data_IF_954810333999
#
_entry.id   IF_954810333999
#
_cell.length_a   1.000
_cell.length_b   1.000
_cell.length_c   1.000
_cell.angle_alpha   90.00
_cell.angle_beta   90.00
_cell.angle_gamma   90.00
#
_symmetry.space_group_name_H-M   'P 1'
#
loop_
_entity.id
_entity.type
_entity.pdbx_description
1 polymer ?
#
# COMPACT_ATOMS: atom_id res chain seq x y z
N UNK A 1 8.82 -22.54 8.88
CA UNK A 1 8.18 -21.89 10.18
C UNK A 1 6.71 -21.87 9.22
N UNK A 2 5.25 -22.13 10.70
CA UNK A 2 4.19 -22.28 10.25
C UNK A 2 3.22 -20.97 10.37
N UNK A 3 2.36 -20.56 9.63
CA UNK A 3 1.80 -19.02 9.78
C UNK A 3 1.70 -18.51 11.44
N UNK A 4 0.92 -19.56 12.01
CA UNK A 4 0.68 -19.52 13.50
C UNK A 4 2.22 -18.96 14.52
N UNK A 5 3.18 -19.86 14.07
CA UNK A 5 4.84 -19.37 15.03
C UNK A 5 5.15 -18.28 14.14
N UNK A 6 4.98 -17.70 12.83
CA UNK A 6 5.00 -16.28 12.54
C UNK A 6 4.78 -15.40 13.10
N UNK A 7 3.38 -14.99 13.49
CA UNK A 7 2.60 -14.76 13.86
C UNK A 7 2.89 -14.25 15.58
N UNK A 8 2.59 -15.37 16.12
CA UNK A 8 2.95 -15.13 17.29
C UNK A 8 5.09 -14.72 17.92
N UNK A 9 5.41 -14.95 17.19
CA UNK A 9 6.88 -14.33 16.82
C UNK A 9 6.65 -12.49 17.17
N UNK A 10 5.96 -12.09 16.01
CA UNK A 10 5.40 -11.02 15.67
C UNK A 10 4.68 -10.52 16.95
N UNK A 11 3.70 -11.02 17.15
CA UNK A 11 2.64 -10.37 18.69
C UNK A 11 3.87 -10.26 19.57
N UNK A 12 4.56 -11.51 20.03
CA UNK A 12 5.64 -11.13 21.36
C UNK A 12 6.44 -9.42 20.96
N UNK A 13 6.86 -9.66 20.04
CA UNK A 13 7.61 -8.63 19.69
C UNK A 13 7.24 -7.46 20.19
N UNK A 14 6.05 -7.09 18.87
CA UNK A 14 5.15 -5.83 18.92
C UNK A 14 4.59 -5.69 20.57
N UNK A 15 4.00 -6.82 21.12
CA UNK A 15 3.95 -6.49 22.95
C UNK A 15 5.48 -6.13 23.64
N UNK A 16 6.36 -6.83 23.30
CA UNK A 16 7.51 -6.23 24.29
C UNK A 16 7.48 -4.42 24.06
N UNK A 17 7.91 -4.24 22.11
CA UNK A 17 7.79 -3.02 22.19
C UNK A 17 7.18 -1.63 21.92
N UNK A 18 5.58 -2.13 22.63
CA UNK A 18 4.32 -1.45 23.13
C UNK A 18 4.05 -1.27 21.78
N UNK A 19 4.02 -1.49 21.04
CA UNK A 19 3.52 -1.55 19.70
C UNK A 19 2.09 -2.30 19.30
N UNK A 20 0.73 -1.39 18.70
CA UNK A 20 -0.04 -2.25 18.33
C UNK A 20 -0.23 -3.79 18.06
N UNK A 21 -1.34 -4.28 18.16
CA UNK A 21 -1.33 -5.75 17.72
C UNK A 21 -1.24 -5.25 16.05
N UNK A 22 -0.59 -5.85 14.72
CA UNK A 22 -1.12 -6.04 13.44
C UNK A 22 -1.52 -7.47 12.84
N UNK A 23 -2.67 -7.38 12.36
CA UNK A 23 -3.09 -8.65 11.57
C UNK A 23 -2.38 -8.95 11.00
N UNK A 24 -2.52 -10.21 10.43
CA UNK A 24 -1.24 -10.87 9.32
C UNK A 24 -1.57 -10.81 7.77
N UNK A 25 -3.00 -9.92 7.68
CA UNK A 25 -3.53 -9.19 6.21
C UNK A 25 -2.77 -8.26 6.12
N UNK A 26 -2.55 -6.68 6.71
CA UNK A 26 -2.40 -5.73 7.28
C UNK A 26 -0.71 -6.27 6.84
N UNK A 27 0.06 -6.63 6.97
CA UNK A 27 1.11 -7.13 7.23
C UNK A 27 1.33 -7.65 5.68
N UNK A 28 0.72 -8.48 4.87
CA UNK A 28 1.06 -9.03 3.55
C UNK A 28 0.76 -7.56 2.67
N UNK A 29 -0.27 -7.02 3.03
CA UNK A 29 -0.35 -5.73 2.10
C UNK A 29 0.62 -4.42 2.22
N UNK A 30 1.43 -4.21 3.86
CA UNK A 30 2.19 -3.71 3.66
C UNK A 30 3.12 -3.72 3.03
N UNK A 31 3.63 -5.24 3.21
CA UNK A 31 4.89 -5.60 2.82
C UNK A 31 4.67 -5.76 1.04
N UNK A 32 3.42 -5.85 0.03
CA UNK A 32 3.61 -5.32 -0.93
C UNK A 32 3.31 -4.67 -1.63
N UNK A 33 2.80 -3.26 -1.03
CA UNK A 33 3.04 -1.67 -1.13
C UNK A 33 4.08 -1.24 -0.68
N UNK A 34 5.23 -1.85 -0.32
CA UNK A 34 6.81 -1.59 -0.39
C UNK A 34 7.05 -1.50 -1.76
N UNK A 35 6.83 -2.66 -2.50
CA UNK A 35 7.49 -2.50 -3.40
C UNK A 35 7.12 -0.80 -5.06
N UNK A 36 5.80 -0.76 -4.87
CA UNK A 36 5.50 0.68 -5.45
C UNK A 36 6.49 1.74 -4.92
N UNK A 37 7.05 1.55 -3.89
CA UNK A 37 7.99 2.64 -3.05
C UNK A 37 9.01 2.67 -3.91
N UNK A 38 9.62 1.36 -4.33
CA UNK A 38 10.70 1.22 -4.61
C UNK A 38 10.75 1.28 -6.35
N UNK A 39 9.99 1.90 -6.79
CA UNK A 39 9.71 1.73 -8.36
C UNK A 39 9.84 0.55 -8.94
N UNK A 40 8.82 -0.15 -8.15
CA UNK A 40 8.37 -1.22 -9.16
C UNK A 40 7.09 -1.45 -9.55
N UNK A 41 7.15 -1.76 -10.83
CA UNK A 41 5.31 -1.27 -11.68
C UNK A 41 4.56 -2.13 -10.67
N UNK A 42 2.90 -1.91 -10.75
CA UNK A 42 2.01 -2.61 -10.71
C UNK A 42 1.38 -4.09 -10.98
N UNK A 43 2.10 -4.11 -12.31
CA UNK A 43 1.45 -5.40 -12.65
C UNK A 43 2.70 -6.49 -12.15
N UNK A 44 3.84 -6.19 -11.99
CA UNK A 44 4.88 -6.71 -11.07
C UNK A 44 4.65 -6.82 -9.92
N UNK A 45 3.65 -6.12 -8.91
CA UNK A 45 3.56 -6.14 -7.52
C UNK A 45 2.37 -7.08 -7.33
N UNK A 46 1.21 -6.99 -8.69
CA UNK A 46 0.25 -8.14 -8.55
C UNK A 46 0.79 -9.27 -8.69
N UNK A 47 1.53 -9.88 -9.77
CA UNK A 47 1.90 -10.94 -9.16
C UNK A 47 2.84 -11.13 -8.62
N UNK A 48 4.25 -10.34 -7.78
CA UNK A 48 4.71 -10.99 -6.43
C UNK A 48 3.15 -10.93 -5.25
N UNK A 49 2.91 -10.28 -5.31
CA UNK A 49 1.59 -10.47 -4.30
C UNK A 49 0.54 -11.80 -4.24
N UNK A 50 0.50 -12.34 -5.54
CA UNK A 50 -0.02 -13.33 -6.14
C UNK A 50 -1.31 -13.14 -5.68
N UNK A 51 -1.89 -11.80 -6.19
CA UNK A 51 -3.21 -11.23 -6.41
C UNK A 51 -3.89 -12.17 -7.27
N UNK A 52 -4.88 -12.03 -7.32
CA UNK A 52 -6.21 -13.26 -8.33
C UNK A 52 -7.03 -11.82 -9.01
N UNK A 53 -6.47 -10.90 -8.42
CA UNK A 53 -7.61 -9.72 -9.25
C UNK A 53 -6.72 -8.05 -8.71
N UNK A 54 -7.13 -7.55 -9.33
CA UNK A 54 -6.72 -5.61 -9.24
C UNK A 54 -7.55 -4.95 -7.26
N UNK A 55 -7.87 -5.87 -7.09
CA UNK A 55 -8.34 -5.70 -5.33
C UNK A 55 -7.47 -4.53 -4.66
N UNK A 56 -5.87 -5.66 -5.24
CA UNK A 56 -4.55 -4.56 -4.47
C UNK A 56 -5.07 -2.83 -4.85
N UNK A 57 -5.35 -2.50 -6.06
CA UNK A 57 -5.57 -1.23 -6.35
C UNK A 57 -6.46 -0.41 -4.91
N UNK A 58 -7.60 -1.02 -4.40
CA UNK A 58 -8.39 -0.49 -3.21
C UNK A 58 -7.20 0.18 -2.04
N UNK A 59 -5.88 -0.94 -1.92
CA UNK A 59 -5.38 -0.25 -0.98
C UNK A 59 -4.19 0.73 -1.40
N UNK A 60 -3.39 1.17 -2.59
CA UNK A 60 -3.05 2.17 -3.22
C UNK A 60 -3.90 3.58 -3.16
N UNK A 61 -5.24 3.46 -3.09
CA UNK A 61 -6.21 4.69 -2.97
C UNK A 61 -6.37 5.55 -1.38
N UNK A 62 -5.76 4.67 -0.46
CA UNK A 62 -5.67 5.08 0.95
C UNK A 62 -4.05 5.32 1.06
N UNK A 63 -3.09 5.53 0.11
CA UNK A 63 -1.55 5.70 0.06
C UNK A 63 -1.20 6.82 -0.75
N UNK A 64 -1.75 7.96 -0.66
CA UNK A 64 -1.59 9.19 -1.36
C UNK A 64 0.52 9.03 -1.76
N UNK A 65 0.84 9.30 -0.32
CA UNK A 65 2.45 8.87 -0.61
C UNK A 65 3.18 8.04 -2.03
N UNK A 66 2.50 7.00 -2.35
CA UNK A 66 2.54 5.89 -3.15
C UNK A 66 2.07 6.39 -4.53
N UNK A 67 0.72 7.02 -4.58
CA UNK A 67 0.75 7.64 -5.72
C UNK A 67 0.60 8.84 -6.03
N UNK A 68 1.82 9.53 -5.51
CA UNK A 68 2.48 11.46 -5.92
C UNK A 68 3.11 10.85 -6.82
N UNK A 69 4.34 10.26 -7.60
CA UNK A 69 5.58 10.14 -7.94
C UNK A 69 4.92 9.67 -9.25
N UNK A 70 3.80 8.55 -9.48
CA UNK A 70 3.16 8.49 -10.45
C UNK A 70 1.74 10.19 -11.43
N UNK A 71 1.05 10.33 -10.20
CA UNK A 71 0.28 11.47 -10.90
C UNK A 71 1.44 12.78 -11.20
N UNK A 72 2.57 12.81 -10.50
CA UNK A 72 3.57 14.20 -11.20
C UNK A 72 4.09 13.63 -12.14
N UNK A 73 4.23 12.18 -12.47
CA UNK A 73 4.91 12.05 -13.92
C UNK A 73 4.04 12.72 -15.27
N UNK A 74 2.60 12.53 -14.70
CA UNK A 74 2.12 12.72 -15.60
C UNK A 74 1.13 14.80 -15.33
N UNK A 75 1.61 15.64 -15.32
CA UNK A 75 1.42 16.58 -15.03
C UNK A 75 0.13 17.03 -15.51
N UNK A 76 -0.70 17.05 -16.97
CA UNK A 76 -1.92 17.00 -17.70
C UNK A 76 -2.99 16.20 -16.86
N UNK A 77 -3.02 14.94 -16.70
CA UNK A 77 -3.44 14.43 -15.72
C UNK A 77 -3.50 14.40 -14.60
N UNK A 78 -2.80 15.48 -13.93
CA UNK A 78 -2.76 15.60 -12.65
C UNK A 78 -3.74 16.56 -12.23
N UNK A 79 -3.48 17.66 -13.37
CA UNK A 79 -4.35 19.26 -13.03
C UNK A 79 -5.81 18.75 -13.28
N UNK A 80 -5.99 17.51 -14.20
CA UNK A 80 -7.53 17.25 -14.79
C UNK A 80 -8.00 16.64 -13.19
N UNK A 81 -7.26 15.71 -12.72
CA UNK A 81 -7.27 15.02 -11.67
C UNK A 81 -8.02 16.38 -10.23
N UNK A 82 -7.06 17.32 -10.13
CA UNK A 82 -6.94 18.47 -8.91
C UNK A 82 -8.68 18.75 -9.01
N UNK A 83 -8.12 19.61 -10.33
CA UNK A 83 -10.06 20.39 -11.21
C UNK A 83 -10.90 19.78 -10.72
N UNK A 84 -10.96 18.26 -10.34
CA UNK A 84 -12.59 17.49 -10.38
C UNK A 84 -12.81 17.01 -8.94
N UNK A 85 -11.27 16.94 -8.16
CA UNK A 85 -11.71 16.29 -6.53
C UNK A 85 -11.04 17.78 -5.73
N UNK A 86 -10.66 18.90 -6.15
CA UNK A 86 -10.31 20.36 -4.93
C UNK A 86 -11.73 20.91 -4.90
N UNK A 87 -12.15 20.78 -3.69
CA UNK A 87 -13.57 22.13 -3.75
C UNK A 87 -12.75 23.34 -4.43
N UNK A 88 -13.57 24.24 -5.39
CA UNK A 88 -13.68 25.16 -5.40
C UNK A 88 -12.76 26.09 -4.47
N UNK A 89 -12.39 26.68 -4.61
CA UNK A 89 -11.61 27.79 -4.18
C UNK A 89 -12.65 29.08 -3.38
N UNK A 90 -13.04 29.18 -2.18
CA UNK A 90 -13.64 29.42 -1.60
C UNK A 90 -13.51 31.40 -1.14
#
# INVERSE_FOLDING_TARGET
VTKNKFLLVITSTLKAARRPHLQGHGICIRLTLEYPLQNVPFDVVKVKGRWASDAFLIYLHQHAQILAPYMQAQPCLHESFLRLTLPPFR
#
